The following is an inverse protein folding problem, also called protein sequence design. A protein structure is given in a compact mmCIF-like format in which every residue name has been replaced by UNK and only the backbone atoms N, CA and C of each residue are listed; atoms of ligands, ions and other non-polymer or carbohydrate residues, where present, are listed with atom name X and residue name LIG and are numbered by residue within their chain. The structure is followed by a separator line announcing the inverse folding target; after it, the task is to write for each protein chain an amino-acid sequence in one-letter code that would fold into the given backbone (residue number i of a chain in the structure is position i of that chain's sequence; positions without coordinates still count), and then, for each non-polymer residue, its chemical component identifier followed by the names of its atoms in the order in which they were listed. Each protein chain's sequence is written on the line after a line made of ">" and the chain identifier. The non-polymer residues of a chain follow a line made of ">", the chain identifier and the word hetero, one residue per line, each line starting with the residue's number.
data_IF_438250179903
#
_entry.id   IF_438250179903
#
_cell.length_a   1.000
_cell.length_b   1.000
_cell.length_c   1.000
_cell.angle_alpha   90.00
_cell.angle_beta   90.00
_cell.angle_gamma   90.00
#
_symmetry.space_group_name_H-M   'P 1'
#
loop_
_entity.id
_entity.type
_entity.pdbx_description
1 polymer ?
#
# COMPACT_ATOMS: atom_id res chain seq x y z
N UNK A 1 -42.24 5.15 16.68
CA UNK A 1 -41.65 4.80 15.81
C UNK A 1 -40.00 5.52 16.23
N UNK A 2 -38.95 4.92 16.16
CA UNK A 2 -37.32 6.03 16.63
C UNK A 2 -36.67 6.15 15.42
N UNK A 3 -36.02 6.67 15.64
CA UNK A 3 -34.72 7.26 14.52
C UNK A 3 -34.24 6.30 14.17
N UNK A 4 -33.74 5.19 15.14
CA UNK A 4 -33.12 3.91 14.45
C UNK A 4 -34.12 3.18 13.91
N UNK A 5 -35.32 2.97 13.97
CA UNK A 5 -36.24 2.42 13.24
C UNK A 5 -36.61 2.70 11.77
N UNK A 6 -36.47 4.07 11.50
CA UNK A 6 -36.37 4.81 10.31
C UNK A 6 -35.07 4.43 9.94
N UNK A 7 -33.89 4.92 10.10
CA UNK A 7 -32.94 4.59 9.52
C UNK A 7 -32.63 3.54 8.96
N UNK A 8 -32.74 2.52 9.76
CA UNK A 8 -32.74 0.86 8.90
C UNK A 8 -33.91 0.00 8.81
N UNK A 9 -34.94 0.39 8.38
CA UNK A 9 -36.02 -0.06 7.93
C UNK A 9 -37.14 0.92 7.11
N UNK A 10 -36.78 2.12 7.49
CA UNK A 10 -37.82 3.33 7.11
C UNK A 10 -38.10 3.09 6.16
N UNK A 11 -39.21 3.96 5.08
CA UNK A 11 -38.94 3.98 3.66
C UNK A 11 -38.31 5.32 2.64
N UNK A 12 -37.77 5.08 2.11
CA UNK A 12 -36.86 6.83 1.34
C UNK A 12 -37.26 7.75 1.62
N UNK A 13 -39.03 8.26 1.55
CA UNK A 13 -39.98 9.36 1.47
C UNK A 13 -39.47 9.84 3.12
N UNK A 14 -39.75 8.74 3.76
CA UNK A 14 -39.74 9.24 5.30
C UNK A 14 -37.99 9.34 6.16
N UNK A 15 -37.39 9.54 4.84
CA UNK A 15 -35.47 10.60 5.13
C UNK A 15 -36.29 11.79 6.25
N UNK A 16 -37.42 12.59 5.64
CA UNK A 16 -37.22 13.85 6.17
C UNK A 16 -37.96 13.96 7.35
N UNK A 17 -38.00 12.69 8.39
CA UNK A 17 -38.12 13.30 9.65
C UNK A 17 -36.86 12.90 10.40
N UNK A 18 -35.45 12.75 9.46
CA UNK A 18 -34.15 12.65 9.48
C UNK A 18 -33.74 13.93 9.71
N UNK A 19 -34.01 14.92 10.09
CA UNK A 19 -33.88 16.32 9.27
C UNK A 19 -33.26 16.59 10.40
N UNK A 20 -32.59 17.27 10.88
CA UNK A 20 -31.39 18.12 9.72
C UNK A 20 -30.21 16.75 9.56
N UNK A 21 -30.43 15.67 10.39
CA UNK A 21 -29.10 14.88 10.17
C UNK A 21 -29.30 14.23 8.82
N UNK A 22 -28.22 13.83 8.41
CA UNK A 22 -28.00 13.59 6.34
C UNK A 22 -27.73 12.05 6.90
N UNK A 23 -29.03 10.89 6.45
CA UNK A 23 -28.41 9.37 6.57
C UNK A 23 -28.51 8.67 5.34
N UNK A 24 -27.25 9.13 4.53
CA UNK A 24 -26.96 8.45 3.29
C UNK A 24 -25.52 7.93 2.88
N UNK A 25 -25.43 7.25 2.56
CA UNK A 25 -24.13 6.51 1.61
C UNK A 25 -23.94 6.91 0.22
N UNK A 26 -23.16 8.11 0.21
CA UNK A 26 -22.31 7.97 -1.46
C UNK A 26 -21.67 7.60 -1.65
N UNK A 27 -21.84 6.59 -2.68
CA UNK A 27 -21.04 6.01 -3.48
C UNK A 27 -20.08 6.56 -4.79
N UNK A 28 -18.86 6.49 -4.65
CA UNK A 28 -18.22 7.46 -6.25
C UNK A 28 -17.43 5.87 -6.99
N UNK A 29 -17.14 6.23 -7.91
CA UNK A 29 -16.31 5.46 -8.79
C UNK A 29 -15.38 6.57 -9.34
N UNK A 30 -14.06 6.48 -9.53
CA UNK A 30 -13.02 7.69 -9.08
C UNK A 30 -11.90 6.65 -9.57
N UNK A 31 -12.03 6.30 -11.24
CA UNK A 31 -11.00 5.30 -12.43
C UNK A 31 -10.84 6.38 -13.29
N UNK A 32 -10.25 5.44 -14.12
CA UNK A 32 -10.36 6.39 -15.51
C UNK A 32 -12.34 6.80 -16.55
N UNK A 33 -12.90 5.69 -15.74
CA UNK A 33 -14.40 5.97 -15.37
C UNK A 33 -14.80 6.64 -14.03
N UNK A 34 -15.88 7.54 -14.68
CA UNK A 34 -16.68 8.37 -13.00
C UNK A 34 -17.99 8.03 -13.20
N UNK A 35 -18.60 7.58 -11.96
CA UNK A 35 -19.85 7.56 -11.79
C UNK A 35 -20.16 7.55 -10.13
N UNK A 36 -21.33 7.87 -10.03
CA UNK A 36 -21.54 8.42 -8.53
C UNK A 36 -23.03 7.76 -8.29
N UNK A 37 -23.77 7.37 -7.47
CA UNK A 37 -24.73 6.78 -6.79
C UNK A 37 -24.88 7.49 -5.01
N UNK A 38 -26.06 7.89 -4.60
CA UNK A 38 -26.97 8.07 -3.69
C UNK A 38 -27.58 7.36 -3.26
N UNK A 39 -27.26 6.52 -1.66
CA UNK A 39 -28.34 5.58 -1.26
C UNK A 39 -28.48 6.01 0.37
N UNK A 40 -29.86 6.11 0.39
CA UNK A 40 -30.83 6.93 1.54
C UNK A 40 -30.65 5.51 2.47
N UNK A 41 -31.73 6.08 3.31
CA UNK A 41 -32.86 4.91 4.11
C UNK A 41 -33.87 4.13 2.81
N UNK A 42 -33.75 2.83 3.72
CA UNK A 42 -33.14 1.88 4.63
C UNK A 42 -31.84 1.30 4.49
N UNK A 43 -30.68 1.57 5.74
CA UNK A 43 -30.28 0.78 5.86
C UNK A 43 -29.59 -0.57 5.80
N UNK A 44 -30.39 -1.37 6.17
CA UNK A 44 -30.49 -2.32 5.95
C UNK A 44 -30.26 -2.91 4.96
N UNK A 45 -31.01 -2.63 3.55
CA UNK A 45 -30.83 -3.31 2.59
C UNK A 45 -30.06 -2.10 1.65
N UNK A 46 -29.64 -0.75 2.19
CA UNK A 46 -28.79 0.11 1.07
C UNK A 46 -27.38 -0.53 0.98
N UNK A 47 -26.59 -0.91 2.20
CA UNK A 47 -25.62 -1.53 2.48
C UNK A 47 -25.14 -2.61 1.40
N UNK A 48 -25.93 -3.80 1.21
CA UNK A 48 -25.92 -4.54 0.41
C UNK A 48 -26.02 -3.81 -1.36
N UNK A 49 -26.96 -2.93 -1.11
CA UNK A 49 -26.85 -2.09 -2.64
C UNK A 49 -25.68 -1.35 -2.75
N UNK A 50 -25.12 -1.10 -2.46
CA UNK A 50 -24.04 -0.45 -2.28
C UNK A 50 -22.72 -1.39 -2.37
N UNK A 51 -22.43 -2.45 -1.94
CA UNK A 51 -21.71 -3.37 -2.26
C UNK A 51 -21.82 -4.06 -3.46
N UNK A 52 -23.11 -4.59 -4.15
CA UNK A 52 -23.08 -4.89 -5.44
C UNK A 52 -22.75 -3.53 -6.53
N UNK A 53 -22.68 -2.41 -5.81
CA UNK A 53 -22.15 -1.31 -7.25
C UNK A 53 -20.30 -1.43 -6.98
N UNK A 54 -20.01 -1.96 -5.86
CA UNK A 54 -18.51 -1.68 -5.83
C UNK A 54 -17.87 -3.23 -6.84
N UNK A 55 -16.95 -2.98 -7.97
CA UNK A 55 -16.66 -3.65 -8.59
C UNK A 55 -15.48 -4.81 -8.14
N UNK A 56 -15.90 -6.09 -8.03
CA UNK A 56 -14.76 -6.83 -7.03
C UNK A 56 -14.09 -7.62 -8.37
N UNK A 57 -13.24 -7.92 -9.40
CA UNK A 57 -12.63 -8.44 -10.38
C UNK A 57 -11.38 -9.24 -9.70
N UNK A 58 -10.97 -10.22 -9.65
CA UNK A 58 -9.84 -11.16 -9.48
C UNK A 58 -8.64 -10.81 -9.86
N UNK A 59 -8.06 -10.78 -8.63
CA UNK A 59 -6.61 -10.11 -9.15
C UNK A 59 -5.58 -11.59 -8.94
N UNK A 60 -4.42 -11.51 -9.76
CA UNK A 60 -3.85 -12.46 -10.25
C UNK A 60 -2.69 -12.36 -9.81
N UNK A 61 -1.51 -12.48 -8.78
CA UNK A 61 0.03 -13.21 -8.37
C UNK A 61 0.48 -14.40 -8.99
N UNK A 62 1.56 -14.02 -9.61
CA UNK A 62 2.15 -14.90 -9.90
C UNK A 62 3.64 -15.05 -8.82
N UNK A 63 3.82 -16.16 -7.99
CA UNK A 63 4.59 -16.56 -6.89
C UNK A 63 5.77 -17.45 -7.88
N UNK A 64 6.87 -17.15 -7.73
CA UNK A 64 8.19 -17.69 -8.45
C UNK A 64 8.03 -18.77 -8.53
N UNK A 65 7.53 -19.63 -7.05
CA UNK A 65 7.63 -21.30 -6.65
C UNK A 65 6.46 -21.88 -6.91
N UNK A 66 5.53 -21.37 -8.28
CA UNK A 66 4.23 -22.00 -8.44
C UNK A 66 4.67 -21.46 -9.87
N UNK A 67 3.96 -22.90 -10.79
CA UNK A 67 4.11 -22.27 -12.29
C UNK A 67 2.72 -21.91 -12.78
N UNK A 68 1.53 -21.76 -11.67
CA UNK A 68 0.37 -21.35 -11.77
C UNK A 68 -0.13 -20.19 -11.12
N UNK A 69 -0.72 -19.07 -11.71
CA UNK A 69 -1.06 -17.89 -10.77
C UNK A 69 -2.27 -18.19 -9.73
N UNK A 70 -1.70 -17.27 -8.53
CA UNK A 70 -2.82 -17.63 -7.71
C UNK A 70 -3.55 -16.71 -7.92
N UNK A 71 -5.30 -16.69 -8.09
CA UNK A 71 -6.06 -16.06 -7.86
C UNK A 71 -6.98 -15.75 -6.83
N UNK A 72 -7.09 -14.54 -6.69
CA UNK A 72 -7.99 -13.78 -5.10
C UNK A 72 -8.92 -12.68 -5.74
N UNK A 73 -9.88 -12.81 -4.76
CA UNK A 73 -10.86 -11.58 -5.10
C UNK A 73 -10.14 -10.27 -4.55
N UNK A 74 -10.04 -9.15 -5.32
CA UNK A 74 -9.93 -7.72 -5.05
C UNK A 74 -10.31 -7.59 -3.31
N UNK A 75 -11.49 -7.43 -3.00
CA UNK A 75 -12.18 -7.64 -2.14
C UNK A 75 -13.05 -8.88 -1.65
N UNK A 76 -13.04 -8.81 -0.19
CA UNK A 76 -14.07 -9.56 0.41
C UNK A 76 -15.38 -9.12 0.97
N UNK A 77 -15.93 -9.55 0.74
CA UNK A 77 -17.48 -8.87 0.71
C UNK A 77 -18.24 -8.67 2.54
N UNK A 78 -17.31 -9.40 2.62
CA UNK A 78 -17.56 -9.35 4.14
C UNK A 78 -16.65 -8.10 4.93
N UNK A 79 -15.51 -7.94 4.45
CA UNK A 79 -14.96 -6.66 4.70
C UNK A 79 -15.17 -5.40 4.39
N UNK A 80 -16.63 -5.35 3.18
CA UNK A 80 -17.08 -4.22 2.50
C UNK A 80 -17.77 -3.64 3.39
N UNK A 81 -18.70 -5.11 4.15
CA UNK A 81 -20.12 -4.50 4.83
C UNK A 81 -19.62 -4.27 6.33
N UNK A 82 -18.34 -5.15 6.68
CA UNK A 82 -18.03 -4.63 8.08
C UNK A 82 -17.96 -2.91 8.28
N UNK A 83 -16.84 -2.83 7.22
CA UNK A 83 -16.53 -1.28 6.83
C UNK A 83 -18.21 -0.34 6.79
N UNK A 84 -18.70 -0.37 6.45
CA UNK A 84 -19.75 -0.06 6.18
C UNK A 84 -20.88 -0.09 7.33
N UNK A 85 -20.59 -0.76 7.72
CA UNK A 85 -21.81 -1.00 9.55
C UNK A 85 -21.30 -0.63 10.12
N UNK A 86 -19.90 -0.49 10.32
CA UNK A 86 -18.94 0.45 11.20
C UNK A 86 -19.27 2.20 11.02
N UNK A 87 -18.85 2.11 9.83
CA UNK A 87 -19.25 3.58 8.85
C UNK A 87 -20.61 4.37 10.02
N UNK A 88 -21.88 3.33 9.70
CA UNK A 88 -22.93 3.48 10.02
C UNK A 88 -23.03 3.60 11.84
N UNK A 89 -22.54 2.62 12.39
CA UNK A 89 -22.88 2.62 13.87
C UNK A 89 -22.03 3.90 14.27
N UNK A 90 -21.01 4.47 13.65
CA UNK A 90 -19.96 5.12 14.36
C UNK A 90 -20.20 6.80 13.44
N UNK A 91 -20.93 6.42 12.74
CA UNK A 91 -21.17 8.38 12.23
C UNK A 91 -21.75 9.19 13.71
N UNK A 92 -21.62 9.66 13.24
CA UNK A 92 -21.60 11.81 14.32
C UNK A 92 -22.38 12.23 12.97
N UNK A 93 -24.03 11.71 13.43
CA UNK A 93 -25.45 12.15 12.45
C UNK A 93 -25.45 13.68 13.26
N UNK A 94 -25.08 14.54 14.16
CA UNK A 94 -25.09 15.75 14.36
C UNK A 94 -24.26 16.32 13.01
N UNK A 95 -23.37 16.16 12.26
CA UNK A 95 -22.67 16.80 11.46
C UNK A 95 -23.18 17.59 10.28
N UNK A 96 -24.52 16.51 9.61
CA UNK A 96 -25.41 16.99 8.68
C UNK A 96 -24.47 16.30 7.66
N UNK A 97 -23.83 15.21 7.56
CA UNK A 97 -22.45 14.74 6.92
C UNK A 97 -23.24 13.32 6.07
N UNK A 98 -22.69 13.22 5.00
CA UNK A 98 -22.95 11.51 4.17
C UNK A 98 -21.77 11.05 4.68
N UNK A 99 -22.03 9.92 4.97
CA UNK A 99 -20.77 8.05 4.78
C UNK A 99 -20.27 8.94 3.16
N UNK A 100 -19.51 8.43 2.83
CA UNK A 100 -18.43 8.34 1.45
C UNK A 100 -18.15 7.08 1.45
N UNK A 101 -17.73 6.78 0.08
CA UNK A 101 -17.33 5.39 -0.41
C UNK A 101 -17.06 5.61 -1.72
N UNK A 102 -15.91 5.88 -2.05
CA UNK A 102 -15.04 6.45 -2.65
C UNK A 102 -14.16 4.61 -3.68
N UNK A 103 -14.62 4.74 -4.42
CA UNK A 103 -13.83 3.32 -5.25
C UNK A 103 -12.45 3.79 -6.25
N UNK A 104 -11.32 3.34 -6.14
CA UNK A 104 -10.51 3.70 -6.56
C UNK A 104 -9.81 2.10 -7.80
N UNK A 105 -9.51 2.81 -8.59
CA UNK A 105 -8.51 1.72 -9.56
C UNK A 105 -8.13 0.28 -8.35
N UNK A 106 -6.78 0.73 -7.40
CA UNK A 106 -6.57 0.37 -6.21
C UNK A 106 -6.95 -0.42 -4.92
N UNK A 107 -8.18 0.56 -4.64
CA UNK A 107 -8.82 0.07 -3.55
C UNK A 107 -9.93 1.26 -2.79
N UNK A 108 -10.58 0.75 -2.21
CA UNK A 108 -11.80 1.59 -1.38
C UNK A 108 -11.27 2.01 -0.28
N UNK A 109 -12.17 3.61 -0.48
CA UNK A 109 -11.88 4.88 0.47
C UNK A 109 -12.97 5.12 1.27
N UNK A 110 -13.37 4.65 2.46
CA UNK A 110 -14.69 4.67 3.19
C UNK A 110 -14.08 5.97 4.12
N UNK A 111 -15.34 6.88 4.50
CA UNK A 111 -15.00 8.18 5.36
C UNK A 111 -16.69 7.90 6.43
N UNK A 112 -16.84 8.93 7.53
CA UNK A 112 -18.07 8.94 8.22
C UNK A 112 -17.30 9.80 8.89
N UNK A 113 -18.19 10.65 9.50
CA UNK A 113 -18.26 12.40 10.08
C UNK A 113 -18.23 11.87 11.81
N UNK A 114 -17.08 12.15 12.53
CA UNK A 114 -16.72 11.95 14.21
C UNK A 114 -15.37 11.45 13.97
N UNK A 115 -14.35 11.60 14.44
CA UNK A 115 -13.24 11.23 14.92
C UNK A 115 -13.87 8.88 15.90
N UNK A 116 -12.85 8.50 16.06
CA UNK A 116 -12.75 7.57 16.60
C UNK A 116 -13.53 7.23 18.23
N UNK A 117 -14.14 6.48 18.54
CA UNK A 117 -14.85 7.11 19.86
C UNK A 117 -14.72 5.88 21.08
N UNK A 118 -13.89 5.01 20.77
CA UNK A 118 -13.45 4.46 21.75
C UNK A 118 -12.23 3.33 21.36
N UNK A 119 -10.93 3.94 21.27
CA UNK A 119 -9.94 3.32 21.59
C UNK A 119 -9.67 4.04 20.17
N UNK A 120 -8.14 2.99 19.45
CA UNK A 120 -7.59 3.39 17.92
C UNK A 120 -7.88 2.03 17.28
N UNK A 121 -8.10 2.42 15.90
CA UNK A 121 -7.75 0.68 15.09
C UNK A 121 -7.12 -0.18 15.57
N UNK A 122 -5.43 0.35 15.80
CA UNK A 122 -4.58 -0.77 16.48
C UNK A 122 -4.50 -1.30 17.21
N UNK A 123 -6.01 -0.58 18.44
CA UNK A 123 -5.69 -1.40 19.51
C UNK A 123 -6.73 -2.73 19.28
N UNK A 124 -7.69 -2.66 18.33
CA UNK A 124 -8.70 -3.62 18.04
C UNK A 124 -8.02 -5.20 16.83
N UNK A 125 -6.66 -4.74 16.45
CA UNK A 125 -6.00 -5.56 15.22
C UNK A 125 -6.36 -6.83 16.27
N UNK A 126 -5.44 -7.26 17.38
CA UNK A 126 -5.40 -8.60 18.34
C UNK A 126 -6.60 -9.13 17.71
N UNK A 127 -7.79 -8.52 17.73
CA UNK A 127 -9.30 -9.30 18.14
C UNK A 127 -9.58 -9.42 19.77
N UNK A 128 -8.33 -9.16 20.68
CA UNK A 128 -8.49 -9.12 22.05
C UNK A 128 -8.96 -8.07 22.76
N UNK A 129 -9.29 -6.81 22.12
CA UNK A 129 -9.90 -5.93 22.70
C UNK A 129 -11.55 -5.81 22.05
N UNK A 130 -12.55 -5.73 22.95
CA UNK A 130 -13.43 -5.54 23.34
C UNK A 130 -14.27 -4.28 23.14
N UNK A 131 -14.79 -3.61 22.37
CA UNK A 131 -15.55 -2.04 22.59
C UNK A 131 -16.36 -2.15 23.95
N UNK A 132 -16.09 -0.82 24.87
CA UNK A 132 -17.23 -0.70 25.59
C UNK A 132 -17.98 0.29 25.39
N UNK A 133 -18.12 1.17 24.27
CA UNK A 133 -18.66 2.19 23.85
C UNK A 133 -19.36 2.43 22.56
N UNK A 134 -20.62 2.31 21.89
CA UNK A 134 -20.75 3.02 20.68
C UNK A 134 -21.25 4.40 20.57
N UNK A 135 -20.84 5.35 19.61
CA UNK A 135 -21.84 6.46 19.45
C UNK A 135 -23.04 6.30 19.22
N UNK A 136 -23.54 5.47 18.65
CA UNK A 136 -25.24 5.46 18.25
C UNK A 136 -25.60 4.14 19.10
N UNK A 137 -25.63 4.15 20.60
CA UNK A 137 -26.02 3.02 21.63
C UNK A 137 -27.31 2.44 20.70
N UNK A 138 -28.16 3.36 20.73
CA UNK A 138 -29.32 2.79 19.97
C UNK A 138 -29.48 1.85 18.91
N UNK A 139 -29.35 2.71 18.10
CA UNK A 139 -28.85 2.37 16.51
C UNK A 139 -28.20 1.10 16.12
N UNK A 140 -26.85 0.78 17.49
CA UNK A 140 -25.67 -0.32 16.89
C UNK A 140 -26.58 -1.50 18.17
N UNK A 141 -27.09 -1.40 19.15
CA UNK A 141 -27.84 -2.08 19.32
C UNK A 141 -28.99 -3.01 18.42
N UNK A 142 -29.44 -1.86 17.97
CA UNK A 142 -30.27 -2.63 16.66
C UNK A 142 -29.93 -3.21 15.22
N UNK A 143 -28.75 -2.71 14.91
CA UNK A 143 -28.25 -3.56 13.96
C UNK A 143 -27.52 -4.72 14.70
N UNK A 144 -27.18 -4.75 15.74
CA UNK A 144 -26.58 -6.18 16.54
C UNK A 144 -27.96 -7.07 16.57
N UNK A 145 -29.02 -6.63 17.07
CA UNK A 145 -30.43 -7.16 16.92
C UNK A 145 -30.61 -7.96 15.54
N UNK A 146 -30.32 -7.32 14.46
CA UNK A 146 -30.15 -7.73 12.76
C UNK A 146 -29.09 -8.21 12.52
N UNK A 147 -28.06 -8.72 12.80
CA UNK A 147 -27.09 -9.15 13.01
C UNK A 147 -25.91 -8.87 12.11
N UNK A 148 -26.37 -6.82 12.02
CA UNK A 148 -25.42 -6.52 10.65
C UNK A 148 -24.01 -6.80 11.09
N UNK A 149 -23.73 -6.28 12.81
CA UNK A 149 -22.76 -5.71 13.51
C UNK A 149 -22.55 -6.94 14.31
N UNK A 150 -21.43 -7.10 15.13
CA UNK A 150 -21.16 -8.11 16.35
C UNK A 150 -20.21 -7.49 17.28
N UNK A 151 -20.62 -7.06 18.47
CA UNK A 151 -19.96 -6.73 19.72
C UNK A 151 -18.75 -7.28 20.41
N UNK A 152 -17.99 -8.23 20.15
CA UNK A 152 -17.06 -8.82 20.63
C UNK A 152 -15.37 -7.82 19.76
N UNK A 153 -15.82 -6.54 18.77
CA UNK A 153 -14.59 -5.96 17.98
C UNK A 153 -14.19 -6.64 17.31
N UNK A 154 -14.61 -7.85 16.79
CA UNK A 154 -13.66 -8.50 15.71
C UNK A 154 -13.50 -7.93 14.43
N UNK A 155 -14.74 -7.21 14.36
CA UNK A 155 -14.54 -5.97 12.76
C UNK A 155 -13.48 -6.15 12.33
N UNK A 156 -13.00 -5.05 13.09
CA UNK A 156 -11.26 -4.96 12.66
C UNK A 156 -10.20 -6.05 12.33
N UNK A 157 -10.35 -6.66 13.44
CA UNK A 157 -9.27 -8.04 13.26
C UNK A 157 -9.99 -8.57 11.94
N UNK A 158 -11.11 -9.14 11.82
CA UNK A 158 -11.51 -9.83 10.56
C UNK A 158 -11.37 -8.84 9.36
N UNK A 159 -10.79 -7.81 9.30
CA UNK A 159 -10.46 -7.23 8.07
C UNK A 159 -9.00 -6.96 7.71
N UNK A 160 -8.16 -7.31 8.93
CA UNK A 160 -6.86 -7.65 8.74
C UNK A 160 -6.37 -9.11 8.30
N UNK A 161 -7.07 -9.95 9.21
CA UNK A 161 -6.43 -11.35 8.58
C UNK A 161 -7.40 -11.58 7.16
N UNK A 162 -8.99 -11.19 6.47
CA UNK A 162 -9.18 -11.52 5.22
C UNK A 162 -8.24 -10.60 4.44
N UNK A 163 -7.48 -9.32 4.55
CA UNK A 163 -6.64 -8.87 4.14
C UNK A 163 -5.00 -9.51 3.70
N UNK A 164 -4.85 -10.29 4.80
CA UNK A 164 -4.03 -11.44 5.22
C UNK A 164 -4.32 -12.51 3.93
N UNK A 165 -4.89 -13.15 4.26
CA UNK A 165 -5.47 -14.16 3.39
C UNK A 165 -5.52 -14.20 1.82
N UNK A 166 -5.79 -13.34 1.61
CA UNK A 166 -5.89 -12.21 0.04
C UNK A 166 -4.15 -11.93 -0.39
N UNK A 167 -3.78 -11.63 0.60
CA UNK A 167 -1.58 -11.28 0.62
C UNK A 167 -1.95 -9.68 -0.15
N UNK A 168 -2.61 -8.89 0.65
CA UNK A 168 -2.96 -7.32 0.12
C UNK A 168 -2.56 -6.70 1.52
N UNK A 169 -2.22 -5.01 1.55
CA UNK A 169 -1.59 -4.68 2.14
C UNK A 169 -2.85 -4.15 3.07
N UNK A 170 -2.63 -4.22 4.92
CA UNK A 170 -3.13 -4.20 5.72
C UNK A 170 -4.18 -2.94 5.52
N UNK A 171 -5.69 -2.82 6.35
CA UNK A 171 -6.23 -1.61 6.22
C UNK A 171 -5.52 -0.49 6.57
N UNK A 172 -5.95 0.74 6.23
CA UNK A 172 -5.24 2.00 6.06
C UNK A 172 -6.29 3.13 6.81
N UNK A 173 -5.87 3.37 8.48
CA UNK A 173 -6.80 4.65 8.95
C UNK A 173 -5.36 5.96 9.04
N UNK A 174 -5.04 5.54 8.53
CA UNK A 174 -3.28 7.17 8.41
C UNK A 174 -4.24 8.36 8.14
N UNK A 175 -5.23 8.47 7.30
CA UNK A 175 -6.01 9.50 6.90
C UNK A 175 -7.12 10.43 7.87
N UNK A 176 -7.25 9.46 8.83
CA UNK A 176 -8.30 9.81 9.98
C UNK A 176 -7.84 11.42 10.32
N UNK A 177 -8.90 11.92 11.15
CA UNK A 177 -8.46 13.31 12.47
C UNK A 177 -9.79 12.61 13.47
N UNK A 178 -9.69 13.67 14.05
CA UNK A 178 -10.65 13.76 15.34
C UNK A 178 -12.00 14.42 14.93
N UNK A 179 -12.09 14.51 13.96
CA UNK A 179 -13.59 14.89 13.61
C UNK A 179 -14.03 14.17 12.28
N UNK A 180 -12.96 13.01 11.85
CA UNK A 180 -13.49 11.93 10.45
C UNK A 180 -12.57 11.05 10.48
N UNK A 181 -13.36 9.58 10.28
CA UNK A 181 -12.73 8.83 10.41
C UNK A 181 -12.30 8.14 9.29
N UNK A 182 -11.46 7.88 8.09
CA UNK A 182 -11.18 7.41 7.01
C UNK A 182 -10.34 6.53 6.96
N UNK A 183 -11.08 4.89 6.09
CA UNK A 183 -10.87 3.44 6.34
C UNK A 183 -10.48 3.41 4.58
N UNK A 184 -8.85 2.55 4.31
CA UNK A 184 -8.90 2.84 3.01
C UNK A 184 -8.54 0.83 2.88
N UNK A 185 -9.13 0.12 2.27
CA UNK A 185 -8.62 -1.11 2.03
C UNK A 185 -8.51 -1.27 0.58
N UNK A 186 -7.21 -1.92 0.55
CA UNK A 186 -6.34 -2.05 -0.84
C UNK A 186 -6.78 -3.68 -1.60
N UNK A 187 -7.50 -3.17 -2.71
CA UNK A 187 -7.40 -4.30 -3.93
C UNK A 187 -6.65 -4.71 -4.56
N UNK A 188 -5.39 -4.36 -4.11
CA UNK A 188 -3.95 -4.42 -5.08
C UNK A 188 -2.94 -4.44 -4.16
N UNK A 189 -1.64 -4.87 -4.48
CA UNK A 189 -0.49 -4.93 -4.44
C UNK A 189 0.17 -3.39 -4.66
N UNK A 190 0.88 -3.02 -3.22
CA UNK A 190 1.37 -2.11 -3.31
C UNK A 190 3.06 -2.64 -3.76
N UNK A 191 3.67 -3.39 -2.88
CA UNK A 191 4.61 -4.15 -2.75
C UNK A 191 4.79 -5.34 -3.17
N UNK A 192 5.14 -6.20 -4.03
CA UNK A 192 4.99 -7.18 -4.68
C UNK A 192 5.56 -8.38 -3.62
N UNK A 193 7.03 -7.89 -2.97
CA UNK A 193 8.10 -8.39 -2.26
C UNK A 193 6.97 -8.92 -0.79
N UNK A 194 6.52 -7.83 -0.63
CA UNK A 194 5.05 -8.06 0.45
C UNK A 194 4.35 -9.40 0.71
N UNK A 195 3.63 -9.39 -1.03
CA UNK A 195 2.58 -10.23 -1.03
C UNK A 195 3.14 -11.21 -1.11
N UNK A 196 4.17 -11.18 -2.05
CA UNK A 196 5.10 -12.73 -2.09
C UNK A 196 5.53 -13.63 -0.98
N UNK A 197 6.07 -12.54 0.03
CA UNK A 197 6.37 -13.10 1.65
C UNK A 197 5.23 -13.60 2.31
N UNK A 198 4.13 -13.02 2.34
CA UNK A 198 2.78 -13.79 2.50
C UNK A 198 2.37 -14.69 2.19
N UNK A 199 2.58 -15.07 0.97
CA UNK A 199 2.31 -16.59 -0.01
C UNK A 199 3.65 -17.40 0.53
N UNK A 200 4.30 -17.67 0.22
CA UNK A 200 5.64 -18.07 1.18
C UNK A 200 5.92 -18.09 2.62
N UNK A 201 5.45 -17.64 3.51
CA UNK A 201 5.32 -17.66 4.78
C UNK A 201 4.18 -17.50 4.92
N UNK A 202 3.22 -18.73 5.49
CA UNK A 202 2.17 -18.75 6.19
C UNK A 202 1.86 -18.43 7.80
N UNK A 203 3.14 -18.30 8.25
CA UNK A 203 3.51 -19.29 9.78
C UNK A 203 3.19 -17.49 10.28
N UNK A 204 3.54 -16.12 9.79
CA UNK A 204 4.03 -15.38 10.29
C UNK A 204 2.36 -14.63 11.58
N UNK A 205 2.89 -14.39 12.33
CA UNK A 205 2.12 -13.39 13.41
C UNK A 205 1.48 -12.22 12.89
N UNK A 206 0.44 -11.98 13.34
CA UNK A 206 -0.37 -10.56 12.76
C UNK A 206 0.61 -9.12 12.90
N UNK A 207 0.96 -9.29 13.96
CA UNK A 207 1.96 -8.24 14.31
C UNK A 207 2.84 -8.04 13.59
N UNK A 208 3.58 -9.14 13.16
CA UNK A 208 4.91 -8.75 12.06
C UNK A 208 4.55 -8.77 10.71
N UNK A 209 3.34 -8.80 10.55
CA UNK A 209 2.82 -8.63 9.29
C UNK A 209 2.29 -7.17 9.46
N UNK A 210 1.86 -6.52 10.26
CA UNK A 210 1.09 -5.28 10.15
C UNK A 210 2.61 -4.49 10.14
N UNK A 211 3.73 -4.93 11.17
CA UNK A 211 5.16 -4.30 10.71
C UNK A 211 5.87 -4.00 9.53
N UNK A 212 5.94 -5.58 8.48
CA UNK A 212 6.02 -5.51 6.81
C UNK A 212 4.94 -4.14 6.02
N UNK A 213 3.54 -4.05 6.56
CA UNK A 213 3.27 -3.51 5.88
C UNK A 213 3.41 -2.30 6.41
N UNK A 214 3.54 -1.58 7.56
CA UNK A 214 4.14 -0.01 7.80
C UNK A 214 5.42 0.61 6.77
N UNK A 215 6.44 -0.70 6.69
CA UNK A 215 7.55 -0.47 5.68
C UNK A 215 7.27 -0.48 4.18
N UNK A 216 6.46 -0.91 3.52
CA UNK A 216 5.74 -1.17 2.59
C UNK A 216 4.72 0.41 2.22
N UNK A 217 4.36 1.08 2.84
CA UNK A 217 3.45 2.36 3.49
C UNK A 217 4.82 3.89 3.38
N UNK A 218 5.82 3.13 4.30
CA UNK A 218 6.82 4.15 4.25
C UNK A 218 6.75 5.12 5.74
N UNK A 219 5.90 4.21 6.57
CA UNK A 219 5.78 4.00 7.88
C UNK A 219 6.84 4.44 8.56
N UNK A 220 6.72 5.14 9.79
CA UNK A 220 7.94 5.55 10.95
C UNK A 220 8.02 3.58 11.83
N UNK A 221 8.86 3.27 12.00
CA UNK A 221 9.43 2.00 12.62
C UNK A 221 10.18 2.50 14.17
N UNK A 222 9.74 1.51 14.84
CA UNK A 222 10.96 2.03 16.47
C UNK A 222 11.90 0.91 16.08
N UNK A 223 13.47 1.33 16.83
CA UNK A 223 14.61 0.86 16.62
C UNK A 223 14.19 -0.49 16.78
N UNK A 224 13.23 -1.12 17.86
CA UNK A 224 13.14 -2.68 18.50
C UNK A 224 12.22 -3.19 17.27
N UNK A 225 11.62 -2.74 16.51
CA UNK A 225 10.38 -3.42 15.93
C UNK A 225 11.57 -3.85 14.41
N UNK A 226 12.23 -2.84 13.96
CA UNK A 226 13.60 -3.14 13.27
C UNK A 226 14.20 -3.95 13.01
N UNK A 227 15.03 -4.12 14.69
CA UNK A 227 15.93 -4.88 15.08
C UNK A 227 15.08 -6.62 14.90
N UNK A 228 13.92 -6.30 15.12
CA UNK A 228 13.48 -8.16 15.21
C UNK A 228 13.11 -8.19 13.69
N UNK A 229 12.58 -7.48 12.64
CA UNK A 229 12.30 -7.89 11.62
C UNK A 229 13.68 -8.26 10.82
N UNK A 230 14.63 -7.42 11.25
CA UNK A 230 16.16 -7.74 11.05
C UNK A 230 16.63 -8.97 11.06
N UNK A 231 16.57 -9.57 12.96
CA UNK A 231 16.90 -10.77 13.34
C UNK A 231 16.06 -11.94 12.74
N UNK A 232 14.61 -11.78 11.95
CA UNK A 232 13.99 -12.69 11.34
C UNK A 232 14.51 -12.71 9.67
N UNK A 233 15.21 -11.96 9.51
CA UNK A 233 15.70 -11.46 8.01
C UNK A 233 14.23 -11.67 7.08
N UNK A 234 13.42 -10.66 7.41
CA UNK A 234 11.90 -10.20 6.37
C UNK A 234 12.48 -9.55 6.10
N UNK A 235 13.43 -8.17 6.14
CA UNK A 235 13.35 -7.17 5.64
C UNK A 235 15.29 -6.80 5.29
N UNK A 236 15.50 -6.18 4.49
CA UNK A 236 16.84 -5.35 3.81
C UNK A 236 17.22 -4.10 3.87
N UNK A 237 18.17 -3.83 3.54
CA UNK A 237 18.60 -2.44 3.77
C UNK A 237 18.67 -1.59 5.25
N UNK A 238 19.10 -0.03 4.44
CA UNK A 238 19.64 0.85 5.80
C UNK A 238 18.61 2.32 6.24
N UNK A 239 18.68 2.51 7.10
CA UNK A 239 18.07 4.04 7.55
C UNK A 239 18.00 4.65 6.47
N UNK A 240 16.68 5.38 6.11
CA UNK A 240 15.67 5.19 6.00
C UNK A 240 14.72 4.20 5.23
N UNK A 241 15.46 3.68 4.42
CA UNK A 241 15.30 2.79 3.23
C UNK A 241 15.08 1.62 3.43
N UNK A 242 14.05 0.84 4.11
CA UNK A 242 13.93 -0.61 4.32
C UNK A 242 13.08 -1.37 3.58
N UNK A 243 13.64 -2.34 2.69
CA UNK A 243 12.40 -3.23 1.99
C UNK A 243 12.36 -4.69 2.27
N UNK A 244 11.11 -5.02 2.04
CA UNK A 244 10.42 -6.33 2.62
C UNK A 244 11.58 -7.55 1.35
N UNK A 245 11.91 -8.53 2.16
CA UNK A 245 12.62 -9.22 1.37
C UNK A 245 11.88 -10.57 1.43
N UNK A 246 11.57 -11.14 0.31
CA UNK A 246 11.02 -12.17 -0.49
C UNK A 246 12.07 -13.40 -0.79
N UNK A 247 12.13 -14.33 0.19
CA UNK A 247 13.08 -15.41 -0.41
C UNK A 247 12.77 -16.06 -2.05
N UNK A 248 13.49 -15.27 -2.98
CA UNK A 248 13.42 -15.95 -4.28
C UNK A 248 14.07 -17.23 -3.93
N UNK A 249 13.13 -17.93 -5.11
CA UNK A 249 13.58 -19.49 -5.13
C UNK A 249 14.36 -19.42 -6.06
N UNK A 250 15.89 -19.92 -5.70
CA UNK A 250 16.35 -20.18 -6.38
C UNK A 250 16.19 -20.21 -8.03
N UNK A 251 14.97 -20.65 -8.78
CA UNK A 251 14.43 -21.60 -9.40
C UNK A 251 13.40 -21.03 -10.28
N UNK A 252 13.81 -20.45 -10.88
CA UNK A 252 12.66 -19.69 -12.41
C UNK A 252 13.32 -18.47 -12.92
N UNK A 253 13.10 -18.00 -14.07
CA UNK A 253 13.40 -17.20 -15.14
C UNK A 253 13.08 -15.87 -14.93
N UNK A 254 12.71 -15.51 -13.85
CA UNK A 254 12.29 -13.90 -13.48
C UNK A 254 13.81 -12.99 -13.28
N UNK A 255 14.58 -14.02 -13.60
CA UNK A 255 15.96 -12.54 -14.32
C UNK A 255 15.57 -11.24 -14.56
N UNK A 256 14.38 -11.37 -15.95
CA UNK A 256 14.54 -10.20 -16.64
C UNK A 256 13.21 -9.05 -15.60
N UNK A 257 12.76 -9.64 -15.08
CA UNK A 257 11.56 -8.68 -14.18
C UNK A 257 12.46 -8.21 -12.88
N UNK A 258 13.35 -8.81 -12.12
CA UNK A 258 13.83 -8.55 -11.23
C UNK A 258 14.91 -7.55 -11.36
N UNK A 259 15.47 -7.82 -12.48
CA UNK A 259 16.81 -6.61 -13.23
C UNK A 259 15.57 -5.34 -13.47
N UNK A 260 14.55 -5.65 -13.88
CA UNK A 260 14.27 -3.72 -14.27
C UNK A 260 14.07 -3.11 -12.82
N UNK A 261 13.40 -3.51 -11.39
CA UNK A 261 13.56 -2.42 -10.44
C UNK A 261 14.59 -3.26 -9.34
N UNK A 262 15.82 -3.74 -9.65
CA UNK A 262 17.09 -3.58 -9.07
C UNK A 262 17.72 -2.85 -9.53
N UNK A 263 17.26 -1.50 -9.68
CA UNK A 263 18.02 -0.34 -10.58
C UNK A 263 19.56 -0.85 -10.56
N UNK A 264 19.92 -1.37 -12.38
CA UNK A 264 21.31 -1.86 -12.45
C UNK A 264 22.44 -2.14 -11.52
N UNK A 265 23.29 -2.56 -11.04
CA UNK A 265 24.24 -2.64 -10.14
C UNK A 265 25.07 -1.91 -10.71
N UNK A 266 26.35 -1.00 -9.66
CA UNK A 266 26.86 -0.07 -9.88
C UNK A 266 28.14 -0.86 -11.09
N UNK A 267 28.47 -2.01 -11.15
CA UNK A 267 28.79 -2.45 -12.27
C UNK A 267 28.43 -2.98 -13.30
N UNK A 268 27.37 -2.98 -13.86
CA UNK A 268 26.28 -2.49 -14.91
C UNK A 268 26.63 -1.27 -15.55
N UNK A 269 26.59 -0.52 -14.75
CA UNK A 269 26.95 0.91 -15.10
C UNK A 269 28.22 1.29 -15.28
N UNK A 270 29.62 0.50 -14.55
CA UNK A 270 30.88 0.55 -14.80
C UNK A 270 31.36 0.13 -16.06
N UNK A 271 30.44 -1.47 -16.48
CA UNK A 271 30.81 -1.95 -18.17
C UNK A 271 30.15 -1.01 -19.00
N UNK A 272 29.26 -0.49 -19.02
CA UNK A 272 28.49 0.33 -19.95
C UNK A 272 29.23 1.81 -20.09
N UNK A 273 30.45 2.53 -18.94
CA UNK A 273 30.72 2.99 -19.44
C UNK A 273 32.48 2.43 -20.28
N UNK A 274 32.82 1.64 -19.53
CA UNK A 274 33.74 1.09 -20.13
C UNK A 274 33.59 0.61 -21.64
N UNK A 275 32.39 0.33 -22.02
CA UNK A 275 32.10 -0.01 -23.74
C UNK A 275 32.09 1.33 -24.09
N UNK A 276 31.38 2.04 -23.78
CA UNK A 276 31.44 3.52 -24.66
C UNK A 276 32.78 3.86 -24.75
N UNK A 277 33.53 4.04 -23.54
CA UNK A 277 34.87 4.30 -23.87
C UNK A 277 35.93 3.20 -24.76
N UNK A 278 35.65 2.41 -24.82
CA UNK A 278 36.53 1.55 -25.60
C UNK A 278 36.28 1.92 -27.28
N UNK A 279 35.03 2.04 -27.49
CA UNK A 279 34.04 2.56 -28.79
C UNK A 279 34.43 3.63 -28.72
N UNK A 280 34.24 5.24 -27.90
CA UNK A 280 34.43 6.32 -28.54
C UNK A 280 35.64 7.30 -27.82
N UNK A 281 36.65 6.17 -27.17
CA UNK A 281 37.80 6.43 -26.69
C UNK A 281 37.99 7.54 -25.82
N UNK A 282 37.18 9.07 -25.86
CA UNK A 282 36.66 9.91 -24.72
C UNK A 282 35.43 9.73 -24.37
N UNK A 283 34.75 10.56 -22.92
CA UNK A 283 33.64 10.56 -22.83
C UNK A 283 33.67 12.17 -22.02
N UNK A 284 32.73 12.73 -22.53
CA UNK A 284 32.85 14.24 -21.50
C UNK A 284 31.08 13.84 -20.26
N UNK A 285 31.61 14.73 -19.31
CA UNK A 285 30.19 14.81 -17.69
C UNK A 285 28.87 15.01 -19.12
N UNK A 286 28.81 15.15 -19.67
CA UNK A 286 27.54 14.98 -20.65
C UNK A 286 27.20 13.83 -21.07
N UNK A 287 28.06 13.16 -21.75
CA UNK A 287 27.59 11.79 -22.49
C UNK A 287 27.79 10.75 -21.52
N UNK A 288 28.47 10.95 -20.88
CA UNK A 288 28.15 9.77 -19.25
C UNK A 288 26.83 10.00 -18.73
N UNK A 289 26.65 11.18 -18.55
CA UNK A 289 24.87 11.52 -17.74
C UNK A 289 24.03 10.91 -18.84
N UNK A 290 24.28 11.77 -20.14
CA UNK A 290 23.32 11.00 -21.26
C UNK A 290 23.07 10.00 -21.22
N UNK A 291 24.00 9.20 -21.10
CA UNK A 291 24.21 7.46 -21.22
C UNK A 291 24.00 6.79 -19.84
N UNK A 292 23.63 6.97 -18.65
CA UNK A 292 23.33 6.37 -17.74
C UNK A 292 21.96 7.07 -17.14
N UNK A 293 21.20 8.21 -17.61
CA UNK A 293 20.23 8.89 -16.75
C UNK A 293 19.16 8.28 -17.30
N UNK A 294 18.91 7.82 -18.15
CA UNK A 294 17.61 7.14 -18.92
C UNK A 294 17.72 5.70 -18.91
N UNK A 295 18.84 5.11 -17.72
CA UNK A 295 18.98 3.57 -17.51
C UNK A 295 18.53 3.50 -16.20
N UNK A 296 18.72 4.77 -15.08
CA UNK A 296 18.63 4.68 -14.16
C UNK A 296 16.54 4.57 -13.39
N UNK A 297 16.63 3.87 -12.44
CA UNK A 297 15.32 3.83 -12.05
C UNK A 297 14.50 4.88 -12.02
N UNK A 298 13.02 5.24 -12.67
CA UNK A 298 12.33 6.39 -12.21
C UNK A 298 11.81 6.74 -11.10
N UNK A 299 12.04 5.57 -9.79
CA UNK A 299 11.75 5.91 -8.70
C UNK A 299 12.77 7.27 -7.51
N UNK A 300 13.81 7.11 -8.27
CA UNK A 300 15.05 8.21 -8.07
C UNK A 300 14.65 9.79 -8.46
N UNK A 301 14.52 10.56 -7.43
CA UNK A 301 14.69 12.06 -7.20
C UNK A 301 16.17 12.43 -8.62
N UNK A 302 16.00 13.90 -8.97
CA UNK A 302 17.20 14.05 -9.29
C UNK A 302 18.35 14.16 -9.08
N UNK A 303 18.01 14.40 -7.38
CA UNK A 303 19.46 14.76 -7.00
C UNK A 303 20.17 13.56 -6.51
N UNK A 304 19.07 12.22 -6.58
CA UNK A 304 19.62 10.87 -6.30
C UNK A 304 20.50 10.34 -7.67
N UNK A 305 19.63 10.59 -8.66
CA UNK A 305 20.46 10.26 -9.90
C UNK A 305 21.60 11.22 -9.91
N UNK A 306 22.20 12.20 -9.89
CA UNK A 306 22.88 12.54 -10.22
C UNK A 306 23.99 12.16 -9.32
N UNK A 307 23.77 11.95 -7.95
CA UNK A 307 24.49 11.33 -6.75
C UNK A 307 25.24 10.06 -7.19
N UNK A 308 24.02 9.47 -7.40
CA UNK A 308 24.90 7.62 -7.91
C UNK A 308 25.62 7.79 -8.88
N UNK A 309 25.37 8.68 -10.03
CA UNK A 309 26.70 8.89 -11.00
C UNK A 309 28.08 9.20 -11.16
N UNK A 310 28.35 10.52 -9.83
CA UNK A 310 28.83 10.89 -9.38
C UNK A 310 29.67 9.87 -8.48
N UNK A 311 29.23 8.92 -7.72
CA UNK A 311 29.70 7.88 -6.85
C UNK A 311 30.20 6.75 -8.33
N UNK A 312 29.45 6.52 -9.04
CA UNK A 312 30.56 5.16 -9.58
C UNK A 312 31.17 6.08 -10.62
N UNK A 313 31.44 7.23 -10.92
CA UNK A 313 32.84 8.20 -11.41
C UNK A 313 33.33 7.73 -10.90
N UNK A 314 33.31 8.68 -9.37
CA UNK A 314 34.82 8.10 -8.27
C UNK A 314 34.85 7.09 -7.90
N UNK A 315 34.17 5.85 -8.08
CA UNK A 315 34.49 4.64 -7.61
C UNK A 315 35.60 4.24 -9.10
N UNK A 316 35.48 4.39 -10.34
CA UNK A 316 35.77 4.26 -11.06
C UNK A 316 37.48 4.75 -11.78
N UNK A 317 37.45 5.83 -10.71
CA UNK A 317 38.46 7.02 -10.95
C UNK A 317 39.53 7.12 -9.64
N UNK A 318 39.07 7.05 -8.66
CA UNK A 318 39.50 7.05 -7.95
C UNK A 318 40.29 5.36 -6.60
N UNK A 319 39.29 5.15 -6.95
CA UNK A 319 39.23 3.71 -5.98
C UNK A 319 39.61 1.93 -7.04
N UNK A 320 39.29 2.34 -7.86
CA UNK A 320 39.23 1.09 -9.05
C UNK A 320 40.32 1.36 -10.24
N UNK A 321 40.38 2.60 -10.40
CA UNK A 321 41.30 3.27 -11.45
C UNK A 321 41.66 2.77 -13.26
N UNK A 322 39.99 2.41 -13.09
CA UNK A 322 39.88 1.81 -14.60
C UNK A 322 39.61 3.12 -15.50
N UNK A 323 39.25 4.30 -15.27
CA UNK A 323 39.32 5.59 -16.24
C UNK A 323 40.12 6.94 -15.52
N UNK A 324 40.67 7.52 -16.43
CA UNK A 324 41.28 8.70 -15.95
C UNK A 324 40.84 9.86 -16.18
N UNK A 325 40.79 11.07 -16.05
CA UNK A 325 40.33 12.47 -16.19
C UNK A 325 41.62 13.32 -16.72
N UNK A 326 41.68 13.75 -18.07
CA UNK A 326 42.80 14.07 -19.15
C UNK A 326 42.48 15.62 -19.33
N UNK A 327 41.33 16.05 -18.68
CA UNK A 327 40.91 17.02 -19.15
C UNK A 327 40.43 17.92 -17.20
N UNK A 328 39.96 19.25 -17.25
CA UNK A 328 40.13 19.75 -16.43
C UNK A 328 38.70 19.32 -14.94
N UNK A 329 38.98 19.90 -13.76
CA UNK A 329 38.04 19.68 -12.91
C UNK A 329 36.72 19.79 -13.35
N UNK A 330 36.54 21.18 -14.04
CA UNK A 330 35.29 21.72 -14.53
C UNK A 330 34.89 21.10 -15.92
N UNK A 331 35.85 20.71 -16.69
CA UNK A 331 35.50 19.76 -17.65
C UNK A 331 36.55 18.41 -18.18
N UNK A 332 35.96 17.63 -17.47
CA UNK A 332 36.64 16.57 -17.56
C UNK A 332 36.49 15.47 -18.51
N UNK A 333 37.42 15.05 -19.34
CA UNK A 333 37.81 14.40 -20.19
C UNK A 333 38.12 12.83 -19.57
N UNK A 334 37.29 11.98 -19.45
CA UNK A 334 37.38 10.88 -19.41
C UNK A 334 37.52 9.91 -20.18
N UNK A 335 39.13 8.74 -20.58
CA UNK A 335 39.44 8.00 -20.93
C UNK A 335 40.09 6.84 -20.16
N UNK A 336 39.53 5.62 -20.73
CA UNK A 336 40.30 4.35 -19.97
C UNK A 336 41.39 4.23 -20.14
N UNK A 337 41.89 3.63 -18.81
CA UNK A 337 43.68 3.69 -18.23
C UNK A 337 43.68 2.16 -19.02
N UNK A 338 44.73 2.23 -20.01
CA UNK A 338 45.17 1.18 -20.88
C UNK A 338 46.00 -0.07 -19.95
N UNK A 339 46.29 -0.49 -19.01
CA UNK A 339 47.26 -1.09 -18.45
C UNK A 339 46.22 -2.52 -17.77
N UNK A 340 45.11 -2.45 -18.03
CA UNK A 340 44.22 -3.62 -17.06
C UNK A 340 43.52 -4.60 -18.31
N UNK A 341 43.98 -4.19 -19.82
CA UNK A 341 43.02 -4.84 -20.63
C UNK A 341 43.93 -6.71 -20.73
N UNK A 342 44.98 -6.75 -20.01
CA UNK A 342 45.96 -8.04 -20.27
C UNK A 342 45.55 -8.85 -18.99
N UNK A 343 44.70 -9.11 -18.26
CA UNK A 343 44.61 -10.21 -17.38
C UNK A 343 43.04 -10.40 -17.08
N UNK A 344 42.32 -11.06 -18.13
CA UNK A 344 41.23 -12.24 -18.42
C UNK A 344 41.61 -12.24 -20.01
#
# INVERSE_FOLDING_TARGET
>A
ITNTALILLGKPESGHFLLPSVCEISWKLETDEVAYQHFSIPMLLNTTHVLNRIRNVKYKFFPHNQLIATEVNKYESRVILEALHNAIAHQDYSANARITVVEKTDKLIFSNSGGFFDGVPDDYITGERIPEKYRNTWLSRAMLNLNMIDTMGFGVHTMYIEQRKRFFPMPDYSRSTSEKVVLEIYGHAIDQNYSLLLMEQTGLDLTTIVLLDKIQKKMPLTPDEIVRLKKQRLIEGRKPNYQVTAKIAERTDVKSDYIKNKGFDDQYFKDLIIEYLKKFKEASKSDIYKLIYGKLPDILAESQKQNKIRNIMYSMSKREHTIRNEGTQRYPKWKLVLDKLRQT
#
